data_IF_002027250362
#
_entry.id   IF_002027250362
#
_cell.length_a   1.000
_cell.length_b   1.000
_cell.length_c   1.000
_cell.angle_alpha   90.00
_cell.angle_beta   90.00
_cell.angle_gamma   90.00
#
_symmetry.space_group_name_H-M   'P 1'
#
loop_
_entity.id
_entity.type
_entity.pdbx_description
1 polymer ?
#
# COMPACT_ATOMS: atom_id res chain seq x y z
N UNK A 1 -11.11 5.11 -20.79
CA UNK A 1 -11.09 4.63 -19.42
C UNK A 1 -10.23 3.61 -19.18
N UNK A 2 -9.76 2.63 -20.00
CA UNK A 2 -8.29 1.82 -20.05
C UNK A 2 -7.16 3.04 -20.66
N UNK A 3 -7.77 3.77 -20.88
CA UNK A 3 -6.57 4.73 -21.73
C UNK A 3 -6.04 5.53 -21.13
N UNK A 4 -6.84 6.10 -19.44
CA UNK A 4 -6.08 6.68 -18.67
C UNK A 4 -5.38 6.11 -17.81
N UNK A 5 -5.20 4.67 -17.73
CA UNK A 5 -4.51 4.36 -17.21
C UNK A 5 -2.98 3.95 -17.51
N UNK A 6 -3.05 3.98 -18.60
CA UNK A 6 -1.80 4.37 -20.05
C UNK A 6 -0.75 5.62 -20.27
N UNK A 7 -1.72 6.73 -19.72
CA UNK A 7 -1.08 7.80 -19.50
C UNK A 7 0.24 7.87 -19.04
N UNK A 8 1.24 7.85 -19.66
CA UNK A 8 2.77 7.82 -19.30
C UNK A 8 2.87 9.12 -18.15
N UNK A 9 3.17 9.52 -17.46
CA UNK A 9 3.40 10.65 -16.29
C UNK A 9 4.72 10.99 -16.36
N UNK A 10 4.94 12.21 -16.87
CA UNK A 10 6.33 12.46 -17.05
C UNK A 10 6.97 12.58 -15.86
N UNK A 11 8.27 12.01 -15.90
CA UNK A 11 8.86 11.41 -14.33
C UNK A 11 8.50 9.95 -13.35
N UNK A 12 9.06 10.41 -12.09
CA UNK A 12 8.58 9.13 -11.39
C UNK A 12 6.98 9.22 -10.76
N UNK A 13 6.38 8.28 -10.22
CA UNK A 13 5.56 7.97 -9.86
C UNK A 13 5.51 8.17 -8.53
N UNK A 14 4.36 7.39 -7.56
CA UNK A 14 4.20 7.54 -5.99
C UNK A 14 4.22 6.51 -5.41
N UNK A 15 4.78 6.45 -3.92
CA UNK A 15 4.66 4.89 -3.08
C UNK A 15 3.30 5.47 -2.45
N UNK A 16 2.46 5.09 -2.32
CA UNK A 16 1.22 4.81 -1.28
C UNK A 16 1.36 3.57 -0.49
N UNK A 17 1.47 4.17 1.07
CA UNK A 17 0.95 3.08 2.22
C UNK A 17 -0.40 3.37 2.55
N UNK A 18 -1.19 2.28 2.21
CA UNK A 18 -2.54 2.08 2.14
C UNK A 18 -3.19 1.07 3.08
N UNK A 19 -3.70 2.40 3.88
CA UNK A 19 -4.17 1.39 5.51
C UNK A 19 -5.31 0.15 5.33
N UNK A 20 -5.27 -0.88 5.46
CA UNK A 20 -6.65 -1.94 5.15
C UNK A 20 -7.50 -1.91 6.52
N UNK A 21 -8.52 -2.91 6.55
CA UNK A 21 -9.52 -3.30 8.01
C UNK A 21 -8.46 -4.30 8.33
N UNK A 22 -9.01 -4.23 10.15
CA UNK A 22 -8.56 -4.73 11.04
C UNK A 22 -9.31 -5.62 11.40
N UNK A 23 -10.49 -5.94 10.83
CA UNK A 23 -11.53 -6.81 10.71
C UNK A 23 -12.91 -6.21 10.81
N UNK A 24 -13.04 -5.19 10.59
CA UNK A 24 -14.75 -4.51 10.33
C UNK A 24 -14.05 -3.95 8.90
N UNK A 25 -14.39 -4.51 7.57
CA UNK A 25 -14.80 -3.92 6.26
C UNK A 25 -14.86 -2.80 6.03
N UNK A 26 -15.88 -1.58 6.96
CA UNK A 26 -16.41 -0.48 6.63
C UNK A 26 -15.66 0.46 7.08
N UNK A 27 -14.14 -0.06 8.06
CA UNK A 27 -13.07 0.91 8.77
C UNK A 27 -12.28 1.24 7.27
N UNK A 28 -12.56 0.73 5.77
CA UNK A 28 -11.54 1.05 4.70
C UNK A 28 -11.60 2.45 4.27
N UNK A 29 -10.70 3.47 4.55
CA UNK A 29 -11.05 4.70 4.05
C UNK A 29 -11.50 4.74 2.22
N UNK A 30 -12.83 6.30 2.18
CA UNK A 30 -12.60 6.39 0.37
C UNK A 30 -11.45 6.48 -0.13
N UNK A 31 -10.59 7.23 0.60
CA UNK A 31 -9.42 7.62 -0.13
C UNK A 31 -8.96 6.46 -0.85
N UNK A 32 -8.30 5.25 0.10
CA UNK A 32 -7.98 3.90 -0.13
C UNK A 32 -8.69 3.09 -0.98
N UNK A 33 -9.56 2.95 -1.41
CA UNK A 33 -10.82 2.99 -2.26
C UNK A 33 -9.98 3.22 -3.86
N UNK A 34 -10.08 4.49 -3.87
CA UNK A 34 -9.56 5.31 -4.81
C UNK A 34 -8.16 5.13 -5.18
N UNK A 35 -7.16 5.09 -4.00
CA UNK A 35 -6.10 5.19 -4.73
C UNK A 35 -5.91 3.72 -4.83
N UNK A 36 -6.15 2.70 -4.18
CA UNK A 36 -5.76 1.11 -5.22
C UNK A 36 -6.27 0.99 -5.98
N UNK A 37 -7.75 1.70 -6.61
CA UNK A 37 -8.22 1.42 -8.16
C UNK A 37 -7.16 2.54 -9.08
N UNK A 38 -6.85 3.01 -8.72
CA UNK A 38 -6.10 4.23 -9.77
C UNK A 38 -4.80 3.88 -9.67
N UNK A 39 -4.27 2.87 -8.70
CA UNK A 39 -2.80 2.56 -8.90
C UNK A 39 -2.40 1.86 -10.11
N UNK A 40 -1.17 1.86 -10.54
CA UNK A 40 -0.68 0.83 -11.63
C UNK A 40 -0.51 -0.67 -10.99
N UNK A 41 0.35 -0.50 -9.44
CA UNK A 41 0.23 -2.19 -9.00
C UNK A 41 0.17 -1.81 -7.94
N UNK A 42 0.06 -2.87 -7.05
CA UNK A 42 -0.64 -2.99 -5.64
C UNK A 42 -0.11 -4.13 -4.94
N UNK A 43 1.30 -3.88 -4.30
CA UNK A 43 2.37 -4.68 -3.45
C UNK A 43 1.58 -5.79 -2.37
N UNK A 44 1.07 -6.74 -1.94
CA UNK A 44 0.66 -7.14 -1.25
C UNK A 44 1.59 -8.20 -0.66
N UNK A 45 1.39 -8.52 1.20
CA UNK A 45 2.07 -9.01 1.90
C UNK A 45 1.78 -10.83 1.18
N UNK A 46 0.18 -11.12 1.69
CA UNK A 46 -0.34 -12.14 1.06
C UNK A 46 -0.95 -11.75 0.00
N UNK A 47 -0.90 -12.13 -0.84
CA UNK A 47 -1.45 -12.13 -2.12
C UNK A 47 -2.79 -12.85 -2.09
N UNK A 48 -3.19 -14.26 -1.66
CA UNK A 48 -4.40 -15.12 -1.54
C UNK A 48 -5.32 -14.27 -0.68
N UNK A 49 -4.89 -13.68 0.20
CA UNK A 49 -5.75 -13.21 1.45
C UNK A 49 -6.00 -11.73 0.99
N UNK A 50 -4.72 -10.57 0.65
CA UNK A 50 -5.84 -9.87 -0.30
C UNK A 50 -6.52 -9.46 -1.60
N UNK A 51 -5.90 -10.69 -2.20
CA UNK A 51 -7.32 -10.60 -3.26
C UNK A 51 -9.29 -10.70 -3.16
N UNK A 52 -9.17 -11.26 -1.42
CA UNK A 52 -10.66 -11.06 -1.00
C UNK A 52 -11.28 -9.82 -0.62
N UNK A 53 -10.32 -8.60 -0.27
CA UNK A 53 -10.45 -7.34 -0.13
C UNK A 53 -10.70 -6.76 -1.32
N UNK A 54 -9.65 -6.81 -2.37
CA UNK A 54 -9.71 -6.21 -3.75
C UNK A 54 -10.82 -6.65 -4.32
N UNK A 55 -11.50 -7.95 -4.37
CA UNK A 55 -12.72 -8.64 -4.84
C UNK A 55 -13.68 -7.73 -4.20
N UNK A 56 -14.04 -7.87 -3.20
CA UNK A 56 -15.25 -7.39 -2.19
C UNK A 56 -15.29 -5.58 -2.99
N UNK A 57 -14.27 -4.88 -3.36
CA UNK A 57 -14.89 -3.71 -3.00
C UNK A 57 -14.64 -3.70 -5.18
N UNK A 58 -14.25 -4.91 -5.95
CA UNK A 58 -14.48 -4.37 -7.36
C UNK A 58 -13.09 -3.85 -7.68
N UNK A 59 -11.79 -3.99 -6.92
CA UNK A 59 -10.67 -3.48 -7.40
C UNK A 59 -9.94 -4.28 -8.57
N UNK A 60 -9.67 -3.64 -9.43
CA UNK A 60 -9.15 -4.90 -10.73
C UNK A 60 -7.85 -4.53 -11.00
N UNK A 61 -6.67 -3.64 -10.03
CA UNK A 61 -5.65 -3.16 -10.33
C UNK A 61 -4.81 -4.33 -9.54
N UNK A 62 -3.37 -4.41 -10.84
CA UNK A 62 -2.76 -5.68 -10.72
C UNK A 62 -2.21 -5.93 -9.47
N UNK A 63 -1.62 -6.97 -8.92
CA UNK A 63 -1.29 -7.62 -7.64
C UNK A 63 -0.04 -7.85 -7.97
N UNK A 64 1.40 -7.75 -6.84
CA UNK A 64 2.52 -8.83 -6.48
C UNK A 64 2.63 -8.52 -4.97
N UNK A 65 3.37 -9.89 -4.61
CA UNK A 65 3.84 -10.11 -3.57
C UNK A 65 4.93 -9.37 -3.14
N UNK A 66 4.44 -8.94 -1.97
CA UNK A 66 6.27 -8.10 -1.41
C UNK A 66 5.93 -8.70 -0.01
N UNK A 67 6.80 -9.56 0.88
CA UNK A 67 6.64 -10.00 2.05
C UNK A 67 8.03 -9.94 2.77
N UNK A 68 8.01 -10.37 3.74
CA UNK A 68 9.07 -10.68 4.70
C UNK A 68 10.40 -11.48 4.00
N UNK A 69 10.39 -12.63 3.39
CA UNK A 69 11.21 -12.91 2.51
C UNK A 69 11.93 -12.53 1.10
N UNK A 70 11.31 -11.81 0.71
CA UNK A 70 11.68 -10.97 -0.58
C UNK A 70 11.80 -9.52 -0.71
N UNK A 71 11.41 -8.95 0.87
CA UNK A 71 12.11 -7.49 1.00
C UNK A 71 12.82 -6.96 0.27
N UNK A 72 13.77 -7.09 0.09
CA UNK A 72 15.15 -6.63 0.01
C UNK A 72 15.10 -6.53 -2.01
N UNK A 73 15.29 -7.77 -2.44
CA UNK A 73 14.85 -7.63 -4.10
C UNK A 73 14.11 -6.92 -4.32
N UNK A 74 12.99 -7.22 -3.74
CA UNK A 74 11.53 -6.71 -4.22
C UNK A 74 11.36 -5.34 -4.27
N UNK A 75 11.37 -4.61 -2.95
CA UNK A 75 11.65 -3.45 -3.58
C UNK A 75 12.51 -2.55 -3.85
N UNK A 76 14.00 -3.03 -4.41
CA UNK A 76 14.61 -2.78 -5.82
C UNK A 76 14.04 -2.76 -6.93
N UNK A 77 12.99 -3.98 -7.29
CA UNK A 77 12.26 -4.13 -8.78
C UNK A 77 11.05 -3.24 -8.70
N UNK A 78 10.15 -2.70 -7.31
CA UNK A 78 9.39 -2.17 -7.32
C UNK A 78 9.70 -0.74 -7.45
N UNK A 79 11.08 0.12 -6.67
CA UNK A 79 11.61 1.04 -7.15
C UNK A 79 11.83 1.46 -8.68
N UNK A 80 12.93 0.79 -9.20
CA UNK A 80 12.94 0.62 -10.25
C UNK A 80 11.03 1.34 -11.39
N UNK A 81 10.23 0.28 -11.01
CA UNK A 81 8.95 0.18 -11.40
C UNK A 81 8.52 2.08 -11.15
N UNK A 82 8.59 2.64 -10.40
CA UNK A 82 7.95 3.67 -9.40
C UNK A 82 8.85 4.75 -10.10
N UNK A 83 10.24 4.51 -10.12
CA UNK A 83 11.10 5.51 -11.34
C UNK A 83 10.72 5.56 -12.56
N UNK A 84 10.23 4.65 -13.12
CA UNK A 84 9.89 4.74 -14.17
C UNK A 84 8.36 5.82 -14.79
N UNK A 85 7.53 5.74 -13.51
CA UNK A 85 6.28 6.34 -13.90
C UNK A 85 5.28 5.53 -13.13
N UNK A 86 4.99 4.62 -12.75
CA UNK A 86 4.50 3.35 -11.94
C UNK A 86 3.98 4.30 -10.35
N UNK A 87 2.59 4.32 -10.31
CA UNK A 87 2.20 4.37 -9.09
C UNK A 87 1.93 3.01 -8.29
N UNK A 88 2.50 2.92 -7.46
CA UNK A 88 2.49 2.00 -6.39
C UNK A 88 2.04 2.06 -5.05
N UNK A 89 0.73 1.15 -5.03
CA UNK A 89 -0.14 0.71 -3.25
C UNK A 89 0.77 -0.35 -2.70
N UNK A 90 0.79 0.19 -1.36
CA UNK A 90 1.38 -1.00 -0.74
C UNK A 90 0.22 -1.54 0.22
N UNK A 91 0.03 -2.83 0.95
CA UNK A 91 -1.06 -3.13 1.69
C UNK A 91 -0.51 -4.10 2.54
N UNK A 92 -1.06 -4.23 3.88
CA UNK A 92 -0.44 -5.37 4.65
C UNK A 92 -1.78 -6.33 4.25
N UNK A 93 -1.84 -7.10 5.45
CA UNK A 93 -2.85 -8.53 5.77
C UNK A 93 -3.86 -7.77 6.58
N UNK A 94 -3.50 -6.68 7.40
CA UNK A 94 -4.40 -5.84 8.18
C UNK A 94 -3.71 -4.43 8.89
N UNK A 95 -4.10 -3.01 8.46
CA UNK A 95 -3.70 -2.01 8.77
C UNK A 95 -2.93 -1.15 8.14
N UNK A 96 -2.41 -0.40 9.19
CA UNK A 96 -1.23 0.13 8.26
C UNK A 96 0.14 0.09 8.01
N UNK A 97 0.37 -0.36 6.72
CA UNK A 97 1.66 -0.51 6.59
C UNK A 97 2.68 0.23 7.02
N UNK A 98 4.20 -0.19 6.80
CA UNK A 98 4.86 0.27 7.31
C UNK A 98 5.48 0.18 8.50
N UNK A 99 5.02 -0.53 10.02
CA UNK A 99 5.36 -0.59 11.26
C UNK A 99 5.32 -1.96 11.63
N UNK A 100 6.62 -2.64 11.77
CA UNK A 100 6.55 -4.06 11.86
C UNK A 100 6.47 -5.03 10.66
N UNK A 101 6.23 -4.41 9.48
CA UNK A 101 6.28 -5.00 8.29
C UNK A 101 7.45 -4.90 7.37
N UNK A 102 7.45 -5.88 6.11
CA UNK A 102 8.37 -5.62 5.10
C UNK A 102 8.12 -3.93 4.15
N UNK A 103 7.26 -3.50 4.40
CA UNK A 103 6.90 -1.74 4.15
C UNK A 103 7.76 -1.05 4.58
N UNK A 104 8.86 -0.71 5.64
CA UNK A 104 9.53 -0.70 5.91
C UNK A 104 10.96 -0.14 5.15
N UNK A 105 11.32 -1.31 4.84
CA UNK A 105 11.81 -1.52 3.50
C UNK A 105 11.93 -0.89 2.64
N UNK A 106 10.88 -1.31 1.99
CA UNK A 106 10.33 -0.11 0.98
C UNK A 106 10.56 1.14 0.75
N UNK A 107 9.91 1.83 1.76
CA UNK A 107 10.18 3.60 2.49
C UNK A 107 11.29 3.51 2.18
N UNK A 108 11.93 2.92 2.89
CA UNK A 108 13.71 3.20 2.62
C UNK A 108 13.99 3.56 1.31
N UNK A 109 13.56 2.43 0.56
CA UNK A 109 14.53 2.81 -0.70
C UNK A 109 14.19 3.42 -1.72
N UNK A 110 12.76 4.09 -1.33
CA UNK A 110 12.10 5.13 -1.98
C UNK A 110 12.43 6.58 -1.81
N UNK A 111 12.43 6.10 -0.54
CA UNK A 111 13.20 7.67 0.20
C UNK A 111 14.77 8.07 -0.15
N UNK A 112 15.95 6.69 -0.16
CA UNK A 112 16.71 6.96 -0.99
C UNK A 112 16.72 7.25 -2.33
N UNK A 113 15.60 6.75 -3.12
CA UNK A 113 15.59 7.01 -4.56
C UNK A 113 15.01 8.43 -4.99
N UNK A 114 14.50 9.54 -3.43
CA UNK A 114 13.93 10.50 -4.31
C UNK A 114 12.47 10.43 -4.64
N UNK A 115 12.29 9.19 -4.56
CA UNK A 115 10.79 8.99 -4.56
C UNK A 115 9.95 9.60 -3.67
N UNK A 116 8.39 10.16 -3.56
CA UNK A 116 7.32 10.80 -2.80
C UNK A 116 6.75 9.49 -2.34
N UNK A 117 6.92 9.21 -0.52
CA UNK A 117 5.86 8.07 -0.07
C UNK A 117 4.85 8.68 0.67
N UNK A 118 3.51 8.58 0.60
CA UNK A 118 2.43 8.91 1.22
C UNK A 118 1.65 8.03 2.28
N UNK A 119 1.38 8.30 2.97
CA UNK A 119 1.15 6.98 4.17
C UNK A 119 -0.60 7.84 4.22
N UNK A 120 -1.20 6.81 4.01
CA UNK A 120 -3.05 6.89 4.17
C UNK A 120 -3.47 6.85 5.37
N UNK A 121 -3.59 8.08 6.45
CA UNK A 121 -4.61 7.39 7.50
C UNK A 121 -5.71 6.54 7.38
N UNK A 122 -5.90 5.71 7.90
CA UNK A 122 -6.54 4.73 8.02
C UNK A 122 -6.67 3.83 9.47
N UNK A 123 -6.99 3.36 8.97
CA UNK A 123 -6.73 1.30 10.44
C UNK A 123 -5.68 1.45 10.65
N UNK A 124 -5.52 1.54 12.27
CA UNK A 124 -4.12 1.47 12.85
C UNK A 124 -4.22 0.58 14.40
N UNK A 125 -4.15 -0.70 14.29
CA UNK A 125 -4.22 -1.47 15.60
C UNK A 125 -3.49 -0.78 16.51
N UNK A 126 -2.53 0.10 16.89
CA UNK A 126 -1.99 0.51 17.84
C UNK A 126 -2.41 1.63 18.69
N UNK A 127 -3.16 2.44 17.80
CA UNK A 127 -3.54 3.56 18.23
C UNK A 127 -5.29 3.33 18.71
N UNK A 128 -5.79 2.02 17.43
CA UNK A 128 -7.28 1.61 18.06
C UNK A 128 -7.02 1.11 19.36
N UNK A 129 -6.06 0.64 19.69
CA UNK A 129 -6.09 -0.34 21.24
C UNK A 129 -5.39 0.66 22.41
N UNK A 130 -5.05 1.90 21.82
CA UNK A 130 -4.24 2.22 22.99
C UNK A 130 -5.47 3.31 23.61
N UNK A 131 -6.43 4.06 22.48
CA UNK A 131 -7.85 4.32 23.22
C UNK A 131 -8.27 4.00 23.51
N UNK A 132 -8.71 2.58 23.49
CA UNK A 132 -9.76 2.06 24.51
C UNK A 132 -9.27 1.18 25.49
N UNK A 133 -7.66 1.31 25.27
CA UNK A 133 -7.06 0.97 27.09
C UNK A 133 -7.69 1.94 28.17
N UNK A 134 -7.76 3.25 27.81
CA UNK A 134 -7.64 4.17 29.23
C UNK A 134 -6.92 4.16 29.55
N UNK A 135 -5.03 3.77 28.99
CA UNK A 135 -4.02 4.43 29.66
C UNK A 135 -3.41 5.91 29.31
N UNK A 136 -2.91 6.67 30.33
CA UNK A 136 -2.45 8.19 30.24
C UNK A 136 -1.78 7.58 28.65
N UNK A 137 -2.11 9.12 28.29
CA UNK A 137 -1.36 9.62 26.76
C UNK A 137 -0.65 10.86 26.77
#
# INVERSE_FOLDING_TARGET
MDNERNVKKDGPGMLYLCATPIGNLEDITYRVLRVLSEADLIAAEDTRNSIKLLNHFEIKTPMTSYHEFNKYDKAKVLVDKILGGMDVAVITDAGTPGISDPGEELVKQCRAAGIRVTSLPGPAACVTALTMSGLPT
#
